data_IF_912315535250
#
_entry.id   IF_912315535250
#
_cell.length_a   1.000
_cell.length_b   1.000
_cell.length_c   1.000
_cell.angle_alpha   90.00
_cell.angle_beta   90.00
_cell.angle_gamma   90.00
#
_symmetry.space_group_name_H-M   'P 1'
#
loop_
_entity.id
_entity.type
_entity.pdbx_description
1 polymer ?
#
# COMPACT_ATOMS: atom_id res chain seq x y z
N UNK A 1 -8.31 13.05 1.04
CA UNK A 1 -7.07 13.02 0.06
C UNK A 1 -6.22 14.58 0.59
N UNK A 2 -5.32 13.52 1.69
CA UNK A 2 -4.29 14.56 2.46
C UNK A 2 -3.42 14.76 1.23
N UNK A 3 -2.76 14.26 0.71
CA UNK A 3 -1.47 14.29 -0.10
C UNK A 3 -2.09 15.42 -1.29
N UNK A 4 -3.55 15.58 -1.72
CA UNK A 4 -3.91 16.35 -3.09
C UNK A 4 -4.59 17.19 -2.58
N UNK A 5 -4.79 17.49 -1.27
CA UNK A 5 -4.74 19.16 -0.63
C UNK A 5 -3.58 20.07 -0.72
N UNK A 6 -2.77 19.37 -0.49
CA UNK A 6 -1.88 20.56 -0.18
C UNK A 6 -0.30 20.16 -1.32
N UNK A 7 -0.34 19.12 -2.23
CA UNK A 7 0.29 19.13 -3.37
C UNK A 7 -0.15 18.88 -5.08
N UNK A 8 -1.44 19.19 -4.51
CA UNK A 8 -2.69 18.72 -5.95
C UNK A 8 -2.70 17.38 -6.86
N UNK A 9 -2.12 16.45 -6.25
CA UNK A 9 -1.40 14.83 -6.78
C UNK A 9 -1.75 13.86 -5.79
N UNK A 10 -2.40 12.81 -6.15
CA UNK A 10 -1.64 11.99 -4.91
C UNK A 10 -1.33 11.38 -4.91
N UNK A 11 -0.48 11.05 -3.62
CA UNK A 11 0.76 10.83 -2.96
C UNK A 11 0.51 9.01 -3.73
N UNK A 12 -0.78 8.01 -4.29
CA UNK A 12 -0.51 6.84 -4.13
C UNK A 12 -1.26 7.16 -6.15
N UNK A 13 -0.49 6.82 -6.75
CA UNK A 13 -1.20 6.68 -8.09
C UNK A 13 -2.69 5.68 -8.70
N UNK A 14 -3.76 6.16 -9.65
CA UNK A 14 -4.65 5.04 -9.84
C UNK A 14 -3.52 4.36 -10.95
N UNK A 15 -3.14 3.17 -10.66
CA UNK A 15 -2.31 2.19 -11.20
C UNK A 15 -3.10 0.96 -10.22
N UNK A 16 -2.79 -0.56 -11.09
CA UNK A 16 -2.68 -1.75 -10.77
C UNK A 16 -1.75 -2.12 -8.95
N UNK A 17 -2.17 -2.50 -7.80
CA UNK A 17 -1.40 -2.62 -6.64
C UNK A 17 -0.39 -3.11 -6.73
N UNK A 18 -0.38 -4.12 -7.66
CA UNK A 18 0.78 -4.92 -7.32
C UNK A 18 2.15 -4.48 -8.42
N UNK A 19 1.79 -3.36 -8.91
CA UNK A 19 3.15 -2.17 -9.65
C UNK A 19 3.49 -1.45 -8.17
N UNK A 20 1.92 -0.88 -7.39
CA UNK A 20 2.81 -0.24 -6.33
C UNK A 20 3.23 -1.12 -4.92
N UNK A 21 3.17 -1.91 -4.54
CA UNK A 21 3.15 -2.67 -3.42
C UNK A 21 4.76 -2.42 -2.60
N UNK A 22 5.60 -2.63 -4.05
CA UNK A 22 7.02 -2.50 -3.82
C UNK A 22 7.70 -0.96 -4.22
N UNK A 23 7.04 -0.07 -4.60
CA UNK A 23 7.35 1.46 -4.51
C UNK A 23 7.79 2.40 -3.04
N UNK A 24 8.49 3.18 -3.42
CA UNK A 24 9.40 3.93 -2.35
C UNK A 24 8.31 5.37 -2.17
N UNK A 25 7.14 5.24 -1.71
CA UNK A 25 6.24 6.95 -1.45
C UNK A 25 6.41 6.98 -0.30
N UNK A 26 6.39 8.43 -0.14
CA UNK A 26 6.62 8.95 0.85
C UNK A 26 6.02 10.73 1.13
N UNK A 27 5.13 10.86 1.94
CA UNK A 27 4.33 11.76 2.64
C UNK A 27 5.09 12.72 3.38
N UNK A 28 5.07 13.93 3.39
CA UNK A 28 6.42 14.51 4.68
C UNK A 28 7.30 14.10 5.66
N UNK A 29 8.05 13.38 5.05
CA UNK A 29 9.42 12.59 5.66
C UNK A 29 8.45 11.13 5.66
N UNK A 30 7.11 10.41 6.18
CA UNK A 30 6.67 9.52 6.31
C UNK A 30 6.72 9.00 5.37
N UNK A 31 7.11 6.84 5.35
CA UNK A 31 7.03 6.37 4.35
C UNK A 31 5.51 5.52 4.95
N UNK A 32 5.02 5.66 3.28
CA UNK A 32 3.45 5.46 2.78
C UNK A 32 3.89 4.06 2.37
N UNK A 33 3.00 2.85 2.20
CA UNK A 33 3.52 1.44 1.94
C UNK A 33 2.00 0.99 1.41
N UNK A 34 1.85 0.99 0.22
CA UNK A 34 0.28 0.12 -0.21
C UNK A 34 0.50 -1.15 -0.01
N UNK A 35 -0.59 -1.31 0.19
CA UNK A 35 -1.06 -2.90 0.02
C UNK A 35 -2.47 -3.04 -0.36
N UNK A 36 -3.22 -4.28 -0.60
CA UNK A 36 -4.83 -4.85 -1.12
C UNK A 36 -5.52 -4.15 0.17
N UNK A 37 -6.73 -4.21 0.05
CA UNK A 37 -8.09 -4.29 1.29
C UNK A 37 -8.28 -5.29 1.74
N UNK A 38 -8.09 -5.42 3.28
CA UNK A 38 -7.79 -6.68 3.78
C UNK A 38 -9.45 -6.92 4.07
N UNK A 39 -10.82 -6.17 3.68
CA UNK A 39 -11.77 -6.30 4.35
C UNK A 39 -12.48 -6.12 3.15
N UNK A 40 -13.81 -7.05 3.21
CA UNK A 40 -15.13 -7.91 2.16
C UNK A 40 -14.48 -9.05 1.47
N UNK A 41 -15.79 -9.39 0.61
CA UNK A 41 -15.43 -10.54 -0.12
C UNK A 41 -13.73 -10.49 -1.09
N UNK A 42 -13.34 -9.19 -1.08
CA UNK A 42 -12.45 -9.30 -2.26
C UNK A 42 -11.58 -10.02 -1.79
N UNK A 43 -10.78 -9.87 -0.36
CA UNK A 43 -9.81 -11.38 0.43
C UNK A 43 -9.75 -12.89 0.09
N UNK A 44 -11.07 -12.78 -0.24
CA UNK A 44 -11.38 -14.44 -0.24
C UNK A 44 -11.33 -14.84 -2.36
N UNK A 45 -11.31 -13.92 -2.91
CA UNK A 45 -11.78 -14.02 -4.01
C UNK A 45 -9.98 -14.95 -4.58
N UNK A 46 -9.10 -13.68 -4.06
CA UNK A 46 -7.57 -14.85 -4.33
C UNK A 46 -6.82 -15.48 -3.01
N UNK A 47 -6.48 -16.32 -2.76
CA UNK A 47 -5.30 -16.84 -2.03
C UNK A 47 -3.85 -16.00 -1.70
N UNK A 48 -3.84 -15.92 -3.26
CA UNK A 48 -2.65 -14.87 -3.60
C UNK A 48 -2.44 -13.52 -2.64
N UNK A 49 -3.49 -13.32 -2.54
CA UNK A 49 -3.83 -11.63 -1.81
C UNK A 49 -3.66 -11.74 -0.13
N UNK A 50 -3.80 -12.65 0.31
CA UNK A 50 -4.03 -13.43 1.95
C UNK A 50 -1.98 -13.56 1.87
N UNK A 51 -1.33 -14.17 0.64
CA UNK A 51 -0.27 -14.14 1.03
C UNK A 51 0.67 -13.17 0.63
N UNK A 52 0.60 -12.10 -0.35
CA UNK A 52 0.72 -10.77 -0.59
C UNK A 52 0.59 -9.60 0.56
N UNK A 53 -0.59 -9.56 1.35
CA UNK A 53 -0.39 -8.75 2.26
C UNK A 53 0.34 -8.95 3.75
N UNK A 54 0.16 -10.48 3.86
CA UNK A 54 1.35 -10.93 4.84
C UNK A 54 2.69 -10.59 4.47
N UNK A 55 3.14 -10.17 3.26
CA UNK A 55 4.70 -10.11 3.33
C UNK A 55 4.85 -8.42 2.92
N UNK A 56 3.77 -8.08 2.79
CA UNK A 56 4.01 -6.56 2.60
C UNK A 56 3.72 -5.92 4.20
N UNK A 57 3.00 -6.62 5.33
CA UNK A 57 2.76 -6.41 6.63
C UNK A 57 4.26 -6.34 7.26
N UNK A 58 5.02 -8.27 6.76
CA UNK A 58 6.65 -8.12 7.23
C UNK A 58 7.32 -7.33 6.88
N UNK A 59 7.12 -7.12 5.75
CA UNK A 59 8.20 -5.63 5.31
C UNK A 59 8.24 -4.56 5.63
N UNK A 60 6.97 -3.86 6.49
CA UNK A 60 7.03 -2.70 7.16
C UNK A 60 7.02 -2.88 8.78
N UNK A 61 6.83 -4.12 8.94
CA UNK A 61 7.48 -4.67 10.48
C UNK A 61 8.83 -4.31 10.84
N UNK A 62 9.57 -4.73 9.56
CA UNK A 62 11.34 -4.80 9.18
C UNK A 62 11.58 -2.96 9.20
N UNK A 63 11.18 -2.29 9.29
CA UNK A 63 11.02 -0.98 9.07
C UNK A 63 11.19 -0.44 10.30
N UNK A 64 10.06 -0.75 11.17
CA UNK A 64 9.99 -0.15 12.64
C UNK A 64 10.93 -1.04 13.78
N UNK A 65 11.46 -2.16 13.28
CA UNK A 65 12.49 -2.67 14.48
C UNK A 65 13.93 -2.22 13.93
#
# INVERSE_FOLDING_TARGET
MISKKHTNKNLIPSISTYKLRYSELFYNGIRVMPSYIITGGNILIEKSKVKMITEDIAAMLKIIN
#
